data_IF_260203901121
#
_entry.id   IF_260203901121
#
_cell.length_a   1.000
_cell.length_b   1.000
_cell.length_c   1.000
_cell.angle_alpha   90.00
_cell.angle_beta   90.00
_cell.angle_gamma   90.00
#
_symmetry.space_group_name_H-M   'P 1'
#
loop_
_entity.id
_entity.type
_entity.pdbx_description
1 polymer ?
#
# COMPACT_ATOMS: atom_id res chain seq x y z
N UNK A 1 5.15 -2.47 -0.16
CA UNK A 1 4.05 -2.86 1.31
C UNK A 1 4.36 -4.36 1.15
N UNK A 2 4.38 -4.56 3.01
CA UNK A 2 4.73 -6.06 3.27
C UNK A 2 3.45 -7.03 2.52
N UNK A 3 2.11 -6.50 2.24
CA UNK A 3 0.95 -6.70 1.65
C UNK A 3 1.34 -7.77 0.48
N UNK A 4 2.18 -6.82 -0.15
CA UNK A 4 2.38 -7.14 -1.38
C UNK A 4 3.30 -8.32 -1.65
N UNK A 5 4.39 -8.57 -0.98
CA UNK A 5 4.85 -9.48 -0.44
C UNK A 5 4.07 -10.82 -0.29
N UNK A 6 3.79 -10.70 0.71
CA UNK A 6 3.11 -11.45 1.33
C UNK A 6 1.87 -11.82 0.03
N UNK A 7 0.80 -11.00 -0.53
CA UNK A 7 0.27 -11.42 -1.86
C UNK A 7 0.91 -12.39 -3.00
N UNK A 8 1.93 -11.90 -3.39
CA UNK A 8 2.58 -12.39 -4.73
C UNK A 8 2.97 -13.80 -3.91
N UNK A 9 4.09 -13.72 -2.91
CA UNK A 9 4.49 -14.71 -2.20
C UNK A 9 3.88 -16.36 -1.95
N UNK A 10 2.44 -16.00 -1.82
CA UNK A 10 1.44 -17.19 -1.39
C UNK A 10 0.75 -17.51 -2.83
N UNK A 11 1.25 -17.42 -3.44
CA UNK A 11 0.02 -17.51 -4.74
C UNK A 11 -1.63 -18.44 -4.80
N UNK A 12 -1.95 -18.21 -3.49
CA UNK A 12 -3.09 -18.92 -2.87
C UNK A 12 -4.20 -17.23 -3.14
N UNK A 13 -4.52 -17.39 -4.12
CA UNK A 13 -5.70 -15.73 -4.01
C UNK A 13 -6.74 -15.63 -3.18
N UNK A 14 -6.94 -16.69 -2.65
CA UNK A 14 -8.28 -16.41 -2.12
C UNK A 14 -8.68 -17.82 -1.04
N UNK A 15 -9.06 -17.05 -0.03
CA UNK A 15 -9.57 -18.56 0.79
C UNK A 15 -10.72 -19.31 0.20
N UNK A 16 -11.06 -20.62 0.70
CA UNK A 16 -12.02 -21.07 -0.01
C UNK A 16 -12.53 -21.66 1.01
N UNK A 17 -14.23 -22.03 1.42
CA UNK A 17 -14.86 -23.09 2.13
C UNK A 17 -14.81 -24.42 0.93
N UNK A 18 -14.40 -25.83 1.39
CA UNK A 18 -14.56 -26.60 0.93
C UNK A 18 -15.42 -27.70 1.47
N UNK A 19 -16.89 -27.45 0.91
CA UNK A 19 -17.86 -28.55 2.08
C UNK A 19 -18.22 -29.40 0.91
N UNK A 20 -17.79 -30.49 1.33
CA UNK A 20 -17.98 -32.34 0.96
C UNK A 20 -19.57 -32.54 1.92
N UNK A 21 -20.55 -33.32 1.20
CA UNK A 21 -21.70 -34.11 1.62
C UNK A 21 -21.64 -34.76 1.22
N UNK A 22 -20.34 -35.54 -0.12
CA UNK A 22 -20.42 -37.13 0.01
C UNK A 22 -20.37 -38.06 0.85
N UNK A 23 -20.77 -39.23 1.14
CA UNK A 23 -21.04 -40.55 1.35
C UNK A 23 -19.37 -40.85 1.54
N UNK A 24 -18.31 -40.79 1.27
CA UNK A 24 -17.20 -40.88 1.14
C UNK A 24 -15.88 -42.11 2.04
N UNK A 25 -16.08 -43.57 1.87
CA UNK A 25 -16.22 -44.73 2.53
C UNK A 25 -14.92 -44.27 3.08
N UNK A 26 -13.77 -44.03 3.69
CA UNK A 26 -12.92 -43.56 4.67
C UNK A 26 -12.44 -42.93 5.56
N UNK A 27 -12.44 -42.18 6.88
CA UNK A 27 -11.93 -41.45 7.61
C UNK A 27 -10.43 -41.23 7.13
N UNK A 28 -10.17 -41.88 6.56
CA UNK A 28 -8.21 -41.66 6.56
C UNK A 28 -7.96 -40.59 5.38
N UNK A 29 -8.96 -41.01 4.37
CA UNK A 29 -9.26 -39.78 2.95
C UNK A 29 -9.55 -38.27 3.42
N UNK A 30 -10.55 -38.02 4.48
CA UNK A 30 -10.88 -36.94 5.27
C UNK A 30 -10.08 -36.50 5.79
N UNK A 31 -9.16 -36.91 6.31
CA UNK A 31 -7.91 -36.36 7.68
C UNK A 31 -6.93 -36.24 6.49
N UNK A 32 -6.64 -37.08 5.02
CA UNK A 32 -5.51 -36.37 4.44
C UNK A 32 -5.81 -35.33 3.58
N UNK A 33 -6.84 -34.92 2.66
CA UNK A 33 -7.48 -33.74 2.72
C UNK A 33 -7.41 -33.17 2.96
N UNK A 34 -7.79 -32.86 4.58
CA UNK A 34 -8.05 -31.93 5.57
C UNK A 34 -6.27 -31.83 6.02
N UNK A 35 -5.64 -32.40 5.59
CA UNK A 35 -4.33 -32.41 6.01
C UNK A 35 -3.54 -31.21 5.14
N UNK A 36 -3.85 -32.18 3.57
CA UNK A 36 -3.51 -31.34 2.65
C UNK A 36 -3.92 -29.96 1.90
N UNK A 37 -5.00 -29.58 2.75
CA UNK A 37 -6.02 -28.25 2.68
C UNK A 37 -4.61 -27.15 3.48
N UNK A 38 -4.75 -27.78 4.70
CA UNK A 38 -3.93 -26.84 5.48
C UNK A 38 -2.59 -26.70 5.45
N UNK A 39 -1.96 -27.98 4.88
CA UNK A 39 -0.68 -27.88 3.99
C UNK A 39 -0.26 -26.86 3.02
N UNK A 40 -1.00 -26.30 2.29
CA UNK A 40 -1.17 -25.85 1.21
C UNK A 40 -1.28 -24.10 1.68
N UNK A 41 -1.23 -23.84 2.68
CA UNK A 41 -0.64 -22.79 3.48
C UNK A 41 0.78 -22.10 2.57
N UNK A 42 0.41 -20.83 1.70
CA UNK A 42 1.36 -19.89 1.52
C UNK A 42 1.81 -19.37 2.79
N UNK A 43 2.84 -18.88 3.11
CA UNK A 43 3.27 -17.36 4.20
C UNK A 43 2.20 -16.47 4.15
N UNK A 44 0.86 -16.73 4.64
CA UNK A 44 0.20 -15.97 5.37
C UNK A 44 -0.46 -15.06 4.68
N UNK A 45 -2.07 -14.76 4.67
CA UNK A 45 -3.18 -14.32 4.95
C UNK A 45 -4.41 -14.25 4.64
N UNK A 46 -4.57 -15.71 3.92
CA UNK A 46 -5.69 -16.34 4.03
C UNK A 46 -6.49 -17.81 4.84
N UNK A 47 -7.28 -17.94 5.67
CA UNK A 47 -7.66 -19.23 6.00
C UNK A 47 -8.18 -20.16 4.93
N UNK A 48 -8.23 -21.41 4.43
CA UNK A 48 -8.78 -22.19 4.00
C UNK A 48 -9.87 -22.73 4.74
N UNK A 49 -10.94 -23.38 4.57
CA UNK A 49 -11.77 -24.12 6.02
C UNK A 49 -12.51 -25.25 5.26
N UNK A 50 -12.72 -26.36 5.93
CA UNK A 50 -12.87 -27.35 5.54
C UNK A 50 -14.41 -28.42 6.35
N UNK A 51 -15.33 -28.43 5.74
CA UNK A 51 -16.39 -28.33 6.44
C UNK A 51 -16.96 -29.95 5.76
N UNK A 52 -17.17 -30.48 6.63
CA UNK A 52 -17.67 -32.24 6.09
C UNK A 52 -19.15 -32.63 6.89
N UNK A 53 -20.03 -32.01 6.28
CA UNK A 53 -21.49 -32.72 6.47
C UNK A 53 -22.05 -33.46 5.80
N UNK A 54 -21.97 -34.64 6.37
CA UNK A 54 -22.99 -36.16 5.66
C UNK A 54 -24.00 -36.45 5.64
N UNK A 55 -24.62 -36.74 4.74
CA UNK A 55 -25.99 -36.59 4.18
C UNK A 55 -26.77 -35.07 4.00
N UNK A 56 -25.62 -34.15 3.43
CA UNK A 56 -26.25 -32.96 3.17
C UNK A 56 -26.89 -32.91 1.44
N UNK A 57 -27.22 -32.12 0.26
CA UNK A 57 -28.15 -32.08 -0.82
C UNK A 57 -26.75 -32.23 -1.43
N UNK A 58 -27.36 -32.71 -2.66
CA UNK A 58 -27.15 -33.65 -3.71
C UNK A 58 -25.22 -32.89 -4.22
N UNK A 59 -24.71 -32.21 -4.14
CA UNK A 59 -23.82 -31.42 -4.93
C UNK A 59 -22.46 -32.17 -4.01
N UNK A 60 -22.04 -33.28 -4.28
CA UNK A 60 -21.00 -33.77 -3.51
C UNK A 60 -19.86 -33.19 -2.86
N UNK A 61 -19.29 -32.23 -3.74
CA UNK A 61 -17.99 -30.95 -3.49
C UNK A 61 -18.90 -29.97 -3.84
N UNK A 62 -18.54 -28.81 -2.76
CA UNK A 62 -18.81 -27.78 -3.16
C UNK A 62 -17.97 -26.42 -3.09
N UNK A 63 -16.97 -25.62 -3.60
CA UNK A 63 -15.81 -24.61 -3.17
C UNK A 63 -16.91 -23.62 -2.87
N UNK A 64 -17.16 -23.16 -1.75
CA UNK A 64 -17.79 -21.50 -1.64
C UNK A 64 -16.82 -20.78 -1.20
N UNK A 65 -16.81 -19.76 -2.43
CA UNK A 65 -15.35 -19.10 -2.51
C UNK A 65 -15.86 -17.98 -1.07
N UNK A 66 -14.72 -17.61 -0.07
CA UNK A 66 -15.17 -16.60 0.61
C UNK A 66 -14.85 -15.30 0.08
N UNK A 67 -15.82 -14.82 -0.46
CA UNK A 67 -15.96 -13.16 -0.88
C UNK A 67 -15.10 -12.80 -2.28
N UNK A 68 -15.94 -12.33 -3.10
CA UNK A 68 -15.49 -11.77 -4.01
C UNK A 68 -13.91 -11.56 -4.20
N UNK A 69 -13.34 -12.41 -5.38
CA UNK A 69 -12.08 -12.97 -5.48
C UNK A 69 -12.23 -11.51 -6.82
N UNK A 70 -13.25 -11.00 -6.89
CA UNK A 70 -13.60 -10.17 -7.83
C UNK A 70 -13.39 -8.29 -7.28
N UNK A 71 -12.91 -7.88 -6.24
CA UNK A 71 -13.07 -6.57 -5.59
C UNK A 71 -11.95 -6.45 -6.77
N UNK A 72 -12.03 -5.76 -7.44
CA UNK A 72 -11.33 -4.53 -8.29
C UNK A 72 -10.37 -4.06 -7.47
N UNK A 73 -8.84 -4.29 -7.82
CA UNK A 73 -7.98 -4.29 -7.03
C UNK A 73 -7.40 -3.00 -6.65
N UNK A 74 -8.19 -2.44 -5.22
CA UNK A 74 -8.69 -0.93 -4.69
C UNK A 74 -6.97 -0.67 -4.52
N UNK A 75 -5.78 -1.38 -5.18
CA UNK A 75 -4.32 -1.03 -4.38
C UNK A 75 -4.07 0.31 -5.55
N UNK A 76 -4.25 0.27 -6.53
CA UNK A 76 -4.15 1.71 -7.45
C UNK A 76 -4.77 2.95 -6.44
N UNK A 77 -5.76 3.25 -5.83
CA UNK A 77 -6.38 4.05 -4.57
C UNK A 77 -6.07 3.54 -3.71
N UNK A 78 -4.87 2.39 -3.14
CA UNK A 78 -4.50 2.95 -1.66
C UNK A 78 -2.91 3.63 -2.23
N UNK A 79 -2.67 3.04 -3.23
CA UNK A 79 -1.39 3.70 -3.19
C UNK A 79 -1.36 5.02 -3.29
N UNK A 80 -1.71 5.37 -4.24
CA UNK A 80 -2.41 6.86 -4.71
C UNK A 80 -2.98 7.93 -3.41
N UNK A 81 -3.46 7.42 -2.67
CA UNK A 81 -3.52 8.11 -1.14
C UNK A 81 -2.79 7.90 -0.67
N UNK A 82 -1.42 7.11 -0.03
CA UNK A 82 -0.69 6.68 0.40
C UNK A 82 0.18 7.65 -0.25
N UNK A 83 0.70 7.73 -1.45
CA UNK A 83 1.12 8.55 -2.05
C UNK A 83 1.06 10.11 -1.53
N UNK A 84 -0.10 10.43 -1.73
CA UNK A 84 -0.93 11.94 -1.08
C UNK A 84 -0.66 12.18 0.07
N UNK A 85 -0.72 10.87 1.19
CA UNK A 85 -0.41 11.43 2.48
C UNK A 85 1.15 12.19 2.80
N UNK A 86 1.67 11.17 1.99
CA UNK A 86 3.78 11.35 1.78
C UNK A 86 3.56 12.95 1.40
N UNK A 87 3.07 13.30 0.27
CA UNK A 87 3.14 14.40 -0.28
C UNK A 87 3.01 15.62 0.82
N UNK A 88 1.50 15.56 1.29
CA UNK A 88 0.72 16.12 2.48
C UNK A 88 1.65 16.38 3.51
N UNK A 89 2.70 15.61 3.85
CA UNK A 89 3.13 15.30 5.18
C UNK A 89 4.66 16.16 4.33
N UNK A 90 5.53 16.25 3.32
CA UNK A 90 6.90 16.80 3.26
C UNK A 90 6.54 17.94 2.88
N UNK A 91 4.93 18.77 2.55
CA UNK A 91 4.92 20.08 1.75
C UNK A 91 5.63 20.74 0.54
N UNK A 92 6.49 19.65 0.01
CA UNK A 92 7.09 19.96 -0.97
C UNK A 92 6.16 20.18 -2.04
N UNK A 93 6.12 20.60 -3.11
CA UNK A 93 5.13 20.97 -4.20
C UNK A 93 5.64 19.57 -5.09
N UNK A 94 4.61 18.70 -5.77
CA UNK A 94 4.84 17.61 -6.14
C UNK A 94 5.80 17.93 -7.29
N UNK A 95 5.87 18.73 -8.24
CA UNK A 95 6.42 19.18 -9.79
C UNK A 95 8.29 18.99 -9.36
N UNK A 96 8.33 19.67 -8.40
CA UNK A 96 9.48 19.56 -7.60
C UNK A 96 9.60 18.04 -7.26
N UNK A 97 9.38 17.06 -7.25
CA UNK A 97 9.58 15.81 -6.71
C UNK A 97 9.77 14.84 -8.11
N UNK A 98 9.47 15.18 -9.13
CA UNK A 98 9.53 14.83 -10.24
C UNK A 98 8.37 13.25 -10.38
N UNK A 99 7.15 14.38 -9.96
CA UNK A 99 6.14 12.94 -10.11
C UNK A 99 5.44 13.59 -11.39
N UNK A 100 4.82 12.64 -11.99
CA UNK A 100 4.03 13.02 -13.06
C UNK A 100 2.62 12.84 -12.92
N UNK A 101 1.82 13.82 -13.50
CA UNK A 101 0.82 14.32 -13.35
C UNK A 101 -0.04 13.03 -14.31
N UNK A 102 -0.67 12.78 -13.45
CA UNK A 102 -2.36 12.18 -14.07
C UNK A 102 -3.09 12.50 -14.59
N UNK A 103 -3.23 13.99 -14.58
CA UNK A 103 -3.88 14.82 -15.28
C UNK A 103 -3.57 15.64 -16.18
N UNK A 104 -4.38 15.44 -17.51
CA UNK A 104 -3.87 16.39 -18.81
C UNK A 104 -3.70 17.81 -18.55
N UNK A 105 -3.92 18.70 -17.21
CA UNK A 105 -3.79 19.87 -16.93
C UNK A 105 -2.03 19.93 -16.51
N UNK A 106 -1.76 18.69 -16.00
CA UNK A 106 -0.38 19.27 -15.47
C UNK A 106 -0.13 19.75 -14.03
N UNK A 107 1.31 20.35 -13.29
CA UNK A 107 0.63 20.65 -11.97
C UNK A 107 0.64 22.48 -11.97
N UNK A 108 1.21 23.10 -13.96
CA UNK A 108 0.99 24.52 -13.78
C UNK A 108 2.60 24.49 -13.92
N UNK A 109 2.64 26.44 -13.16
CA UNK A 109 3.84 26.83 -13.47
C UNK A 109 5.04 26.63 -12.37
N UNK A 110 6.00 25.85 -12.54
CA UNK A 110 6.99 25.55 -11.60
C UNK A 110 7.85 26.60 -10.99
N UNK A 111 8.17 27.91 -11.39
CA UNK A 111 8.60 28.76 -11.08
C UNK A 111 8.03 29.45 -9.61
N UNK A 112 6.60 29.63 -10.26
CA UNK A 112 5.32 30.22 -9.16
C UNK A 112 5.78 29.29 -8.24
N UNK A 113 5.55 27.82 -8.07
CA UNK A 113 5.43 26.95 -6.92
C UNK A 113 6.23 27.27 -6.48
N UNK A 114 7.88 26.97 -7.04
CA UNK A 114 9.25 26.99 -6.59
C UNK A 114 9.46 28.27 -5.61
N UNK A 115 8.61 29.56 -6.08
CA UNK A 115 8.99 30.78 -5.42
C UNK A 115 8.01 30.89 -4.39
N UNK A 116 6.78 29.87 -3.95
CA UNK A 116 5.79 29.83 -3.25
C UNK A 116 6.20 28.99 -1.96
N UNK A 117 6.83 27.96 -2.53
CA UNK A 117 7.59 27.07 -1.24
C UNK A 117 8.65 27.45 -0.80
N UNK A 118 10.00 28.01 -1.41
CA UNK A 118 11.01 28.98 -0.54
C UNK A 118 10.11 29.96 0.43
N UNK A 119 9.37 30.42 -0.41
CA UNK A 119 8.74 31.80 0.93
C UNK A 119 8.27 31.09 1.81
N UNK A 120 7.59 30.04 1.94
CA UNK A 120 6.67 29.67 3.14
C UNK A 120 6.63 28.54 3.43
N UNK A 121 7.99 27.23 3.28
CA UNK A 121 9.09 26.51 3.45
C UNK A 121 10.20 26.48 4.04
N UNK A 122 10.74 26.55 2.69
CA UNK A 122 12.03 26.66 2.95
C UNK A 122 12.62 27.84 3.96
N UNK A 123 12.45 29.49 3.96
CA UNK A 123 13.21 30.48 4.47
C UNK A 123 12.65 30.19 6.04
N UNK A 124 11.44 30.15 6.52
CA UNK A 124 11.23 29.39 8.18
C UNK A 124 12.11 28.87 8.09
N UNK A 125 12.75 27.67 7.53
CA UNK A 125 13.41 26.78 8.19
C UNK A 125 14.62 27.43 7.80
N UNK A 126 15.40 28.52 7.40
CA UNK A 126 16.78 28.66 7.40
C UNK A 126 17.08 29.84 8.17
N UNK A 127 15.73 30.35 8.42
CA UNK A 127 15.58 31.73 9.98
C UNK A 127 15.71 30.76 11.20
N UNK A 128 15.48 29.96 11.60
CA UNK A 128 15.50 28.29 12.53
C UNK A 128 16.46 28.12 12.58
N UNK A 129 17.42 27.51 11.56
CA UNK A 129 19.04 27.14 11.37
C UNK A 129 19.58 29.19 11.76
N UNK A 130 19.42 29.91 11.24
CA UNK A 130 20.38 30.52 11.97
C UNK A 130 20.29 31.12 13.17
N UNK A 131 19.17 30.63 14.58
CA UNK A 131 19.32 30.89 15.68
C UNK A 131 20.76 29.82 16.48
N UNK A 132 21.03 29.09 15.30
CA UNK A 132 22.41 28.62 15.99
C UNK A 132 23.86 29.58 16.40
N UNK A 133 23.29 31.06 15.02
CA UNK A 133 24.17 31.82 15.45
C UNK A 133 24.06 32.33 16.76
N UNK A 134 22.94 32.90 17.42
CA UNK A 134 22.95 33.04 18.78
C UNK A 134 23.41 32.50 19.85
N UNK A 135 23.35 30.78 19.75
CA UNK A 135 24.47 29.91 20.55
C UNK A 135 25.56 30.05 20.80
N UNK A 136 26.35 30.19 19.55
CA UNK A 136 27.98 30.03 19.12
C UNK A 136 28.06 31.64 19.63
N UNK A 137 27.46 32.87 19.32
CA UNK A 137 27.76 33.93 20.04
C UNK A 137 28.64 34.79 18.45
N UNK A 138 28.47 33.97 17.49
CA UNK A 138 29.01 34.21 16.41
C UNK A 138 28.29 33.78 15.15
N UNK A 139 28.10 34.63 14.09
CA UNK A 139 27.51 34.58 12.71
C UNK A 139 28.45 33.63 11.60
N UNK A 140 28.09 32.22 12.13
CA UNK A 140 28.37 31.23 11.52
C UNK A 140 27.84 30.05 10.37
N UNK A 141 27.05 30.56 10.62
CA UNK A 141 25.43 30.05 9.44
C UNK A 141 25.19 31.09 8.72
N UNK A 142 25.08 31.59 6.99
CA UNK A 142 24.53 32.40 6.48
C UNK A 142 23.82 32.00 5.21
N UNK A 143 23.12 32.20 4.94
CA UNK A 143 21.80 32.10 3.79
C UNK A 143 22.15 33.03 2.46
N UNK A 144 22.33 32.90 1.41
CA UNK A 144 22.00 33.89 0.13
C UNK A 144 20.66 34.32 0.08
N UNK A 145 20.30 34.92 -0.75
CA UNK A 145 18.92 35.32 -1.55
C UNK A 145 18.78 34.43 -1.97
N UNK A 146 17.25 34.13 -2.12
CA UNK A 146 17.09 33.54 -3.13
C UNK A 146 16.43 33.70 -4.57
N UNK A 147 17.62 33.88 -5.47
CA UNK A 147 16.96 34.40 -6.99
C UNK A 147 16.67 33.16 -7.59
N UNK A 148 15.48 33.39 -8.23
CA UNK A 148 15.13 32.15 -9.16
C UNK A 148 14.74 33.57 -10.60
N UNK A 149 15.80 33.67 -11.14
CA UNK A 149 16.15 34.03 -12.27
C UNK A 149 16.55 33.54 -13.36
N UNK A 150 15.66 33.30 -14.30
CA UNK A 150 15.95 32.24 -15.67
C UNK A 150 17.10 33.46 -15.90
N UNK A 151 18.08 33.08 -16.38
CA UNK A 151 18.96 33.63 -17.16
C UNK A 151 18.50 33.05 -18.98
#
# INVERSE_FOLDING_TARGET
TLFRRKYYQNGAHAGYILYMTDAAQSSSDIDQMRKAMRDTKGLGNFRNLFMYAPNGKPDGIKILPLSEVATKDDFFNIKKASQNDLLCAHRVPPQMMGIIPENSGGFGDSVKASQVFVRNELTPLQERFKELNAWFGEKVIRFTPYELTPE
#
